data_IF_361969673146
#
_entry.id   IF_361969673146
#
_cell.length_a   1.000
_cell.length_b   1.000
_cell.length_c   1.000
_cell.angle_alpha   90.00
_cell.angle_beta   90.00
_cell.angle_gamma   90.00
#
_symmetry.space_group_name_H-M   'P 1'
#
loop_
_entity.id
_entity.type
_entity.pdbx_description
1 polymer ?
#
# COMPACT_ATOMS: atom_id res chain seq x y z
N UNK A 1 -2.16 -9.61 6.19
CA UNK A 1 -3.40 -10.27 6.38
C UNK A 1 -3.55 -9.53 7.92
N UNK A 2 -4.73 -8.73 7.62
CA UNK A 2 -5.00 -7.99 9.08
C UNK A 2 -6.57 -8.58 9.12
N UNK A 3 -7.01 -8.95 10.68
CA UNK A 3 -8.06 -9.43 11.11
C UNK A 3 -8.69 -8.17 12.29
N UNK A 4 -9.89 -7.81 11.90
CA UNK A 4 -10.78 -7.10 12.76
C UNK A 4 -12.00 -7.55 13.41
N UNK A 5 -12.27 -7.75 14.86
CA UNK A 5 -13.44 -7.92 14.88
C UNK A 5 -14.58 -6.90 14.55
N UNK A 6 -15.58 -7.72 13.80
CA UNK A 6 -16.45 -6.91 13.82
C UNK A 6 -18.01 -7.64 14.03
N UNK A 7 -19.11 -6.95 14.08
CA UNK A 7 -20.50 -7.43 14.25
C UNK A 7 -20.84 -7.82 12.99
N UNK A 8 -21.43 -9.12 13.14
CA UNK A 8 -22.23 -9.87 12.31
C UNK A 8 -23.15 -9.02 11.74
N UNK A 9 -24.04 -8.23 12.42
CA UNK A 9 -25.22 -7.77 12.53
C UNK A 9 -25.00 -6.42 13.06
N UNK A 10 -26.36 -5.75 12.64
CA UNK A 10 -26.94 -4.36 12.84
C UNK A 10 -26.41 -4.58 14.70
N UNK A 11 -25.59 -2.47 14.96
CA UNK A 11 -25.30 -2.57 16.29
C UNK A 11 -26.87 -1.70 17.17
N UNK A 12 -27.56 -2.69 18.04
CA UNK A 12 -28.29 -2.10 18.21
C UNK A 12 -27.82 -1.49 19.80
N UNK A 13 -28.09 -0.56 20.52
CA UNK A 13 -27.91 0.96 21.80
C UNK A 13 -26.66 0.36 21.86
N UNK A 14 -25.61 0.54 20.88
CA UNK A 14 -24.43 0.71 20.73
C UNK A 14 -23.50 -1.11 21.42
N UNK A 15 -24.02 -1.71 21.22
CA UNK A 15 -23.85 -3.21 21.85
C UNK A 15 -23.86 -4.26 20.65
N UNK A 16 -23.23 -5.26 20.35
CA UNK A 16 -23.23 -5.94 19.42
C UNK A 16 -24.40 -7.10 19.81
N UNK A 17 -25.24 -7.61 19.83
CA UNK A 17 -26.06 -8.40 20.27
C UNK A 17 -25.87 -10.10 20.27
N UNK A 18 -24.86 -9.97 18.96
CA UNK A 18 -24.02 -11.59 18.85
C UNK A 18 -22.75 -11.48 18.86
N UNK A 19 -21.75 -12.38 19.25
CA UNK A 19 -20.24 -13.03 19.50
C UNK A 19 -19.68 -11.95 18.34
N UNK A 20 -18.52 -10.95 18.98
CA UNK A 20 -18.05 -10.86 17.71
C UNK A 20 -16.89 -11.99 17.05
N UNK A 21 -16.83 -11.59 15.03
CA UNK A 21 -17.05 -12.59 14.67
C UNK A 21 -14.90 -11.91 14.12
N UNK A 22 -13.93 -12.59 13.89
CA UNK A 22 -12.44 -12.38 13.51
C UNK A 22 -12.92 -12.22 11.72
N UNK A 23 -13.68 -11.00 11.13
CA UNK A 23 -13.49 -11.26 9.45
C UNK A 23 -11.77 -10.71 8.95
N UNK A 24 -11.30 -11.59 7.96
CA UNK A 24 -10.48 -11.00 7.33
C UNK A 24 -10.40 -9.96 6.62
N UNK A 25 -9.70 -8.89 6.89
CA UNK A 25 -10.03 -7.11 5.72
C UNK A 25 -9.01 -7.60 5.21
N UNK A 26 -9.13 -7.38 3.80
CA UNK A 26 -8.03 -7.18 2.54
C UNK A 26 -7.28 -5.95 2.99
N UNK A 27 -6.45 -5.87 4.17
CA UNK A 27 -5.51 -5.55 4.08
C UNK A 27 -4.83 -3.60 3.19
N UNK A 28 -4.99 -4.84 1.91
CA UNK A 28 -4.67 -3.80 0.77
C UNK A 28 -5.90 -2.94 0.08
N UNK A 29 -6.13 -1.92 0.61
CA UNK A 29 -7.44 -0.96 -0.01
C UNK A 29 -6.51 -0.16 -1.42
N UNK A 30 -6.81 -0.89 -2.81
CA UNK A 30 -6.32 -0.66 -4.29
C UNK A 30 -6.05 0.49 -4.20
N UNK A 31 -4.73 0.97 -4.29
CA UNK A 31 -4.16 2.25 -4.32
C UNK A 31 -5.02 3.00 -5.16
N UNK A 32 -5.62 4.25 -4.92
CA UNK A 32 -6.36 5.36 -5.57
C UNK A 32 -5.65 5.72 -6.71
N UNK A 33 -5.84 5.56 -8.16
CA UNK A 33 -5.04 5.95 -8.91
C UNK A 33 -4.09 8.04 -8.82
N UNK A 34 -5.12 8.58 -7.49
CA UNK A 34 -4.45 9.64 -7.17
C UNK A 34 -2.75 9.25 -6.39
N UNK A 35 -2.89 7.96 -5.67
CA UNK A 35 -1.86 7.73 -4.75
C UNK A 35 -0.45 6.88 -5.78
N UNK A 36 -1.36 6.52 -6.68
CA UNK A 36 -0.71 5.75 -7.69
C UNK A 36 0.35 6.90 -8.54
N UNK A 37 -0.38 7.94 -9.17
CA UNK A 37 -0.25 8.98 -10.16
C UNK A 37 0.99 9.67 -9.26
N UNK A 38 1.00 9.88 -8.11
CA UNK A 38 1.86 10.81 -7.42
C UNK A 38 3.19 9.75 -7.00
N UNK A 39 3.23 8.52 -7.14
CA UNK A 39 4.42 7.68 -6.60
C UNK A 39 5.07 7.50 -8.00
N UNK A 40 4.52 7.57 -9.18
CA UNK A 40 5.05 7.09 -10.22
C UNK A 40 6.43 7.94 -10.54
N UNK A 41 6.54 9.30 -10.48
CA UNK A 41 7.83 9.88 -10.46
C UNK A 41 8.62 9.71 -9.55
N UNK A 42 8.96 9.16 -8.66
CA UNK A 42 9.55 8.70 -7.77
C UNK A 42 9.76 7.36 -8.05
N UNK A 43 9.84 6.03 -8.83
CA UNK A 43 10.10 5.42 -9.41
C UNK A 43 10.94 5.76 -10.67
N UNK A 44 10.64 6.61 -11.63
CA UNK A 44 11.02 7.09 -12.80
C UNK A 44 12.47 7.82 -12.37
N UNK A 45 12.82 8.78 -10.95
CA UNK A 45 13.57 9.15 -10.67
C UNK A 45 14.89 8.20 -9.92
N UNK A 46 14.15 7.07 -9.72
CA UNK A 46 15.22 6.53 -9.19
C UNK A 46 15.63 5.44 -10.75
N UNK A 47 15.20 5.64 -11.19
CA UNK A 47 15.49 4.30 -12.70
C UNK A 47 16.65 5.48 -13.08
N UNK A 48 16.35 6.43 -13.45
CA UNK A 48 16.89 7.46 -14.16
C UNK A 48 18.24 7.70 -13.30
N UNK A 49 18.35 7.72 -11.65
CA UNK A 49 19.31 7.97 -11.42
C UNK A 49 20.73 7.01 -11.30
N UNK A 50 20.01 5.93 -11.15
CA UNK A 50 20.70 4.24 -11.12
C UNK A 50 21.67 4.52 -13.11
N UNK A 51 20.78 4.74 -14.17
CA UNK A 51 21.30 4.72 -15.40
C UNK A 51 22.04 5.94 -15.23
N UNK A 52 22.09 6.64 -14.94
CA UNK A 52 22.88 7.69 -14.82
C UNK A 52 24.37 7.71 -14.37
N UNK A 53 24.31 7.06 -12.93
CA UNK A 53 25.35 6.38 -12.23
C UNK A 53 26.21 5.29 -12.50
N UNK A 54 25.36 4.64 -13.62
CA UNK A 54 26.20 3.04 -14.29
C UNK A 54 26.87 4.25 -15.34
N UNK A 55 26.14 5.21 -16.15
CA UNK A 55 26.86 5.99 -17.10
C UNK A 55 28.14 6.76 -17.07
N UNK A 56 27.99 7.11 -15.38
CA UNK A 56 29.21 7.72 -14.45
C UNK A 56 30.63 6.98 -14.49
N UNK A 57 29.75 5.72 -14.12
CA UNK A 57 30.94 4.65 -13.71
C UNK A 57 31.74 4.02 -14.76
N UNK A 58 30.77 3.59 -16.31
CA UNK A 58 31.47 3.74 -17.51
C UNK A 58 32.75 4.70 -18.18
N UNK A 59 32.42 6.12 -17.40
CA UNK A 59 33.53 6.91 -17.75
C UNK A 59 34.50 7.05 -17.62
N UNK A 60 34.24 6.46 -15.77
CA UNK A 60 35.76 6.47 -15.11
C UNK A 60 36.50 5.08 -15.33
N UNK A 61 35.60 4.18 -15.79
CA UNK A 61 36.37 3.03 -15.61
C UNK A 61 37.02 2.64 -17.29
N UNK A 62 36.55 3.36 -17.97
CA UNK A 62 37.69 3.29 -19.17
C UNK A 62 38.66 4.69 -19.28
#
# INVERSE_FOLDING_TARGET
MNFVQVCPVEIVNGSCPEPMVWREVASTLPLTFEQFSSMVPAFVAVLLTAWGFKKLLQLFIK
#
